data_IF_518555044009
#
_entry.id   IF_518555044009
#
_cell.length_a   1.000
_cell.length_b   1.000
_cell.length_c   1.000
_cell.angle_alpha   90.00
_cell.angle_beta   90.00
_cell.angle_gamma   90.00
#
_symmetry.space_group_name_H-M   'P 1'
#
loop_
_entity.id
_entity.type
_entity.pdbx_description
1 polymer ?
#
# COMPACT_ATOMS: atom_id res chain seq x y z
N UNK A 1 24.36 -14.91 -0.15
CA UNK A 1 24.75 -14.14 0.40
C UNK A 1 24.70 -13.79 1.98
N UNK A 2 25.89 -13.72 2.32
CA UNK A 2 26.23 -13.46 3.73
C UNK A 2 25.54 -12.22 4.80
N UNK A 3 25.12 -13.21 5.48
CA UNK A 3 24.24 -12.65 6.99
C UNK A 3 24.89 -10.54 6.84
N UNK A 4 25.81 -10.39 6.92
CA UNK A 4 26.67 -9.15 7.21
C UNK A 4 26.45 -8.58 6.02
N UNK A 5 26.27 -8.93 4.84
CA UNK A 5 25.61 -8.29 3.58
C UNK A 5 24.44 -8.21 3.96
N UNK A 6 23.34 -8.48 4.32
CA UNK A 6 22.04 -8.41 4.17
C UNK A 6 22.03 -7.18 5.65
N UNK A 7 22.98 -7.24 6.31
CA UNK A 7 22.85 -6.13 7.30
C UNK A 7 23.02 -4.93 6.66
N UNK A 8 23.65 -4.67 6.11
CA UNK A 8 24.66 -3.54 5.79
C UNK A 8 23.72 -3.06 4.26
N UNK A 9 22.94 -3.74 4.39
CA UNK A 9 22.17 -3.31 2.90
C UNK A 9 21.04 -2.50 3.34
N UNK A 10 20.31 -3.17 4.74
CA UNK A 10 19.11 -2.81 5.44
C UNK A 10 19.44 -1.38 6.62
N UNK A 11 21.12 -1.43 6.69
CA UNK A 11 21.41 -0.14 7.49
C UNK A 11 21.59 1.06 5.91
N UNK A 12 21.78 0.84 5.37
CA UNK A 12 21.77 1.87 3.97
C UNK A 12 20.26 1.84 3.53
N UNK A 13 19.36 1.36 3.46
CA UNK A 13 18.12 1.46 3.38
C UNK A 13 17.19 2.50 4.21
N UNK A 14 17.82 2.27 5.71
CA UNK A 14 17.13 2.68 6.55
C UNK A 14 17.65 4.10 6.46
N UNK A 15 18.97 4.21 6.22
CA UNK A 15 19.91 6.11 5.84
C UNK A 15 18.82 6.23 4.72
N UNK A 16 18.52 5.65 3.42
CA UNK A 16 17.66 6.47 2.71
C UNK A 16 16.13 6.96 3.44
N UNK A 17 15.72 6.01 3.88
CA UNK A 17 13.99 5.99 4.93
C UNK A 17 14.50 7.53 5.23
N UNK A 18 15.27 7.39 6.59
CA UNK A 18 15.33 8.26 7.20
C UNK A 18 15.71 10.00 6.20
N UNK A 19 16.81 10.05 5.25
CA UNK A 19 16.56 10.97 4.17
C UNK A 19 14.99 11.47 3.62
N UNK A 20 14.63 10.44 3.23
CA UNK A 20 13.06 10.36 2.26
C UNK A 20 12.04 10.80 3.36
N UNK A 21 11.73 10.49 4.83
CA UNK A 21 11.46 11.01 6.02
C UNK A 21 11.61 12.59 6.02
N UNK A 22 13.04 13.36 5.96
CA UNK A 22 13.68 14.34 5.88
C UNK A 22 12.52 15.25 5.06
N UNK A 23 12.82 14.93 3.67
CA UNK A 23 12.35 15.40 2.82
C UNK A 23 11.29 15.42 2.74
N UNK A 24 10.25 14.55 2.72
CA UNK A 24 9.06 14.52 3.33
C UNK A 24 8.46 15.61 4.07
N UNK A 25 8.99 16.11 5.44
CA UNK A 25 9.27 16.99 6.04
C UNK A 25 9.37 18.41 5.82
N UNK A 26 10.52 18.53 5.04
CA UNK A 26 11.29 19.57 4.69
C UNK A 26 10.38 20.62 3.35
N UNK A 27 10.43 19.93 2.34
CA UNK A 27 9.49 20.33 1.09
C UNK A 27 8.16 20.89 1.17
N UNK A 28 7.75 22.29 0.93
CA UNK A 28 6.38 22.79 0.33
C UNK A 28 7.11 24.41 0.65
N UNK A 29 5.56 25.04 0.63
CA UNK A 29 5.48 26.05 0.33
C UNK A 29 6.46 27.21 1.19
N UNK A 30 7.05 26.84 2.61
CA UNK A 30 7.85 27.63 2.95
C UNK A 30 9.30 26.84 3.17
N UNK A 31 10.17 26.63 2.45
CA UNK A 31 11.55 26.14 2.99
C UNK A 31 12.06 26.22 4.56
N UNK A 32 11.73 25.27 5.50
CA UNK A 32 12.41 25.18 6.62
C UNK A 32 13.92 25.06 6.66
N UNK A 33 14.55 25.87 7.16
CA UNK A 33 16.19 25.73 7.12
C UNK A 33 16.28 24.45 8.41
N UNK A 34 17.91 24.24 8.51
CA UNK A 34 18.19 23.05 9.09
C UNK A 34 17.93 23.08 10.31
N UNK A 35 17.19 23.86 11.00
CA UNK A 35 16.65 24.06 12.22
C UNK A 35 15.13 23.45 12.42
N UNK A 36 15.00 23.10 11.33
CA UNK A 36 13.73 21.81 11.40
C UNK A 36 13.12 21.40 12.18
N UNK A 37 14.47 20.34 12.96
CA UNK A 37 13.79 19.33 13.37
C UNK A 37 14.17 19.79 15.30
N UNK A 38 14.72 20.96 15.29
CA UNK A 38 14.78 21.32 16.69
C UNK A 38 13.22 22.37 17.14
N UNK A 39 12.87 23.20 15.90
CA UNK A 39 11.47 23.49 15.80
C UNK A 39 10.39 22.72 15.72
N UNK A 40 10.22 21.36 15.65
CA UNK A 40 9.66 20.41 15.77
C UNK A 40 9.47 19.84 17.20
N UNK A 41 10.49 19.85 17.95
CA UNK A 41 10.32 19.58 19.10
C UNK A 41 10.31 21.03 19.80
N UNK A 42 10.29 21.99 19.69
CA UNK A 42 9.84 23.57 20.68
C UNK A 42 8.56 23.91 20.35
N UNK A 43 7.60 23.19 21.34
CA UNK A 43 6.61 23.65 21.67
C UNK A 43 5.83 24.92 21.68
N UNK A 44 6.94 26.13 20.75
CA UNK A 44 6.47 27.35 20.41
C UNK A 44 5.16 27.37 19.80
N UNK A 45 4.55 28.30 19.74
CA UNK A 45 2.92 28.77 19.07
C UNK A 45 3.49 29.60 17.81
N UNK A 46 4.91 29.14 17.20
CA UNK A 46 4.78 29.54 15.99
C UNK A 46 4.00 28.40 14.73
N UNK A 47 3.85 29.86 13.90
CA UNK A 47 2.61 29.67 12.74
C UNK A 47 3.92 28.01 11.93
N UNK A 48 4.74 28.29 12.56
CA UNK A 48 6.02 26.91 11.50
C UNK A 48 5.76 25.96 12.23
N UNK A 49 5.57 25.76 13.73
CA UNK A 49 5.11 24.33 14.57
C UNK A 49 3.91 23.97 13.95
N UNK A 50 3.45 24.50 13.98
CA UNK A 50 1.40 24.65 13.33
C UNK A 50 1.66 23.50 12.24
N UNK A 51 2.52 24.29 10.97
CA UNK A 51 2.61 23.98 9.87
C UNK A 51 3.25 22.31 9.81
N UNK A 52 4.30 22.28 10.92
CA UNK A 52 5.12 20.90 11.03
C UNK A 52 4.03 19.74 11.52
N UNK A 53 3.41 19.86 12.73
CA UNK A 53 2.67 19.33 13.54
C UNK A 53 1.40 18.58 13.13
N UNK A 54 0.34 19.78 12.41
CA UNK A 54 -0.83 19.88 11.89
C UNK A 54 -0.84 19.09 10.44
N UNK A 55 0.00 19.79 10.12
CA UNK A 55 0.11 19.39 8.36
C UNK A 55 0.91 18.22 7.89
N UNK A 56 2.19 19.01 7.69
CA UNK A 56 3.40 17.74 7.43
C UNK A 56 3.81 16.31 8.06
N UNK A 57 3.65 16.39 9.23
CA UNK A 57 3.73 15.31 9.89
C UNK A 57 2.85 14.18 10.19
N UNK A 58 1.57 14.57 9.86
CA UNK A 58 0.24 12.97 9.52
C UNK A 58 0.53 13.13 8.18
N UNK A 59 0.60 13.81 7.05
CA UNK A 59 0.85 13.42 5.51
C UNK A 59 2.38 12.40 5.48
N UNK A 60 3.38 12.78 6.13
CA UNK A 60 4.38 11.84 6.20
C UNK A 60 4.49 10.69 6.64
N UNK A 61 3.52 10.41 8.02
CA UNK A 61 2.93 9.47 8.62
C UNK A 61 2.18 8.66 7.55
N UNK A 62 1.10 9.12 7.40
CA UNK A 62 0.17 8.60 6.02
C UNK A 62 1.09 7.82 4.72
N UNK A 63 1.75 8.87 4.54
CA UNK A 63 2.43 8.35 2.90
C UNK A 63 3.32 6.83 3.58
N UNK A 64 3.92 7.44 4.73
CA UNK A 64 4.83 6.03 5.24
C UNK A 64 3.89 4.26 5.40
N UNK A 65 2.74 4.68 5.85
CA UNK A 65 1.79 3.37 6.65
C UNK A 65 1.68 3.24 5.35
N UNK A 66 1.08 3.90 4.16
CA UNK A 66 0.63 3.05 3.01
C UNK A 66 1.66 2.87 2.45
N UNK A 67 2.54 3.16 2.10
CA UNK A 67 4.01 2.47 1.58
C UNK A 67 3.85 0.99 2.01
N UNK A 68 4.24 0.85 3.08
CA UNK A 68 4.32 -0.34 3.96
C UNK A 68 3.43 -1.32 3.80
N UNK A 69 2.32 -0.95 3.86
CA UNK A 69 0.96 -1.66 4.31
C UNK A 69 0.96 -2.52 2.79
N UNK A 70 0.95 -1.43 1.56
CA UNK A 70 1.41 -1.95 0.11
C UNK A 70 2.46 -3.14 -0.43
N UNK A 71 3.62 -2.82 -0.08
CA UNK A 71 4.82 -3.54 0.06
C UNK A 71 5.07 -4.81 1.11
N UNK A 72 3.97 -4.87 1.92
CA UNK A 72 3.49 -6.31 2.63
C UNK A 72 2.76 -6.85 2.10
N UNK A 73 1.73 -6.33 1.61
CA UNK A 73 0.60 -6.43 0.96
C UNK A 73 1.01 -7.28 -0.28
N UNK A 74 1.47 -6.82 -1.18
CA UNK A 74 1.94 -7.18 -2.22
C UNK A 74 3.11 -8.70 -2.08
N UNK A 75 4.09 -8.35 -1.13
CA UNK A 75 4.90 -9.67 -0.79
C UNK A 75 3.87 -10.77 -0.39
N UNK A 76 3.35 -11.01 0.38
CA UNK A 76 2.06 -11.51 0.56
C UNK A 76 1.02 -12.13 -0.71
N UNK A 77 0.37 -11.03 -1.49
CA UNK A 77 -0.07 -12.28 -2.29
C UNK A 77 0.87 -13.25 -3.88
N UNK A 78 2.31 -12.17 -3.53
CA UNK A 78 3.16 -12.75 -4.85
C UNK A 78 3.48 -14.39 -4.00
N UNK A 79 3.60 -14.18 -2.84
CA UNK A 79 4.34 -15.42 -2.14
C UNK A 79 2.98 -16.43 -2.22
N UNK A 80 1.95 -16.49 -2.24
CA UNK A 80 0.89 -17.47 -2.25
C UNK A 80 0.14 -17.58 -3.68
N UNK A 81 0.46 -16.55 -4.47
CA UNK A 81 0.04 -17.16 -5.74
C UNK A 81 1.19 -17.55 -6.55
N UNK A 82 2.43 -18.03 -5.84
CA UNK A 82 3.95 -17.97 -6.75
C UNK A 82 3.80 -17.51 -7.52
N UNK A 83 3.15 -16.22 -8.13
CA UNK A 83 3.42 -15.21 -9.00
C UNK A 83 3.78 -13.99 -8.73
N UNK A 84 5.46 -13.08 -9.45
CA UNK A 84 6.43 -12.23 -8.45
C UNK A 84 5.19 -10.79 -9.32
N UNK A 85 4.27 -11.32 -10.21
CA UNK A 85 3.10 -10.06 -10.50
C UNK A 85 2.08 -9.58 -9.58
N UNK A 86 1.71 -10.59 -8.79
CA UNK A 86 0.36 -10.57 -8.23
C UNK A 86 0.77 -9.25 -7.36
N UNK A 87 -0.78 -8.75 -7.55
CA UNK A 87 -1.25 -7.54 -6.81
C UNK A 87 -2.16 -7.52 -5.75
N UNK A 88 -2.15 -7.37 -4.69
CA UNK A 88 -3.12 -7.14 -4.09
C UNK A 88 -4.75 -6.67 -4.44
N UNK A 89 -4.68 -5.24 -5.12
CA UNK A 89 -5.87 -5.01 -5.99
C UNK A 89 -6.19 -5.70 -6.66
N UNK A 90 -5.63 -7.07 -7.22
CA UNK A 90 -6.14 -8.25 -7.89
C UNK A 90 -7.58 -8.86 -7.14
N UNK A 91 -7.68 -8.88 -5.94
CA UNK A 91 -8.53 -9.34 -5.21
C UNK A 91 -9.75 -8.42 -4.99
N UNK A 92 -10.10 -7.47 -5.91
CA UNK A 92 -11.55 -6.57 -5.85
C UNK A 92 -11.51 -5.22 -4.70
N UNK A 93 -10.41 -5.46 -4.03
CA UNK A 93 -10.16 -4.33 -3.11
C UNK A 93 -10.12 -2.72 -3.87
N UNK A 94 -9.54 -3.16 -4.77
CA UNK A 94 -9.28 -1.20 -5.57
C UNK A 94 -11.07 -0.91 -5.73
N UNK A 95 -11.88 -1.47 -6.28
CA UNK A 95 -12.94 -1.15 -6.81
C UNK A 95 -13.63 -1.37 -5.54
N UNK A 96 -13.78 -1.86 -5.00
CA UNK A 96 -14.61 -1.63 -3.41
C UNK A 96 -14.35 -0.69 -2.96
N UNK A 97 -12.99 -0.44 -2.60
CA UNK A 97 -12.54 1.17 -2.44
C UNK A 97 -12.79 2.49 -2.96
N UNK A 98 -12.89 2.07 -3.89
CA UNK A 98 -13.60 3.07 -5.30
C UNK A 98 -14.82 3.53 -4.99
N UNK A 99 -15.96 2.53 -4.84
CA UNK A 99 -17.06 2.23 -4.77
C UNK A 99 -17.40 2.90 -3.56
N UNK A 100 -17.09 2.98 -2.38
CA UNK A 100 -16.88 3.49 -0.73
C UNK A 100 -16.51 5.01 -1.06
N UNK A 101 -15.70 5.62 -1.76
CA UNK A 101 -15.40 6.24 -1.83
C UNK A 101 -16.13 7.46 -2.44
N UNK A 102 -16.75 7.07 -3.70
CA UNK A 102 -17.91 7.57 -4.30
C UNK A 102 -18.77 7.48 -3.68
N UNK A 103 -19.44 6.58 -3.22
CA UNK A 103 -20.36 6.94 -2.01
C UNK A 103 -20.22 7.80 -0.92
N UNK A 104 -19.54 7.94 -0.19
CA UNK A 104 -19.17 9.05 0.36
C UNK A 104 -19.49 10.31 -0.37
N UNK A 105 -18.87 10.56 -1.47
CA UNK A 105 -18.85 11.44 -1.71
C UNK A 105 -20.77 11.87 -2.57
N UNK A 106 -21.04 10.96 -2.34
CA UNK A 106 -22.71 11.19 -3.66
C UNK A 106 -23.67 11.62 -2.10
N UNK A 107 -23.43 10.70 -0.81
CA UNK A 107 -24.38 11.01 0.24
C UNK A 107 -24.11 11.46 1.44
N UNK A 108 -22.49 11.91 1.95
CA UNK A 108 -22.15 12.33 3.12
C UNK A 108 -21.31 13.60 2.62
N UNK A 109 -21.14 14.38 1.30
CA UNK A 109 -20.66 15.29 1.40
C UNK A 109 -18.79 15.31 1.65
N UNK A 110 -18.18 14.13 1.37
CA UNK A 110 -16.86 13.69 1.12
C UNK A 110 -16.42 13.71 3.09
N UNK A 111 -17.11 14.22 3.69
CA UNK A 111 -16.64 14.32 5.06
C UNK A 111 -15.93 13.26 5.50
N UNK A 112 -16.45 11.78 4.66
CA UNK A 112 -15.30 10.31 5.19
C UNK A 112 -14.80 9.59 4.02
N UNK A 113 -14.46 10.04 3.86
CA UNK A 113 -14.33 8.97 2.21
C UNK A 113 -13.52 7.99 2.73
N UNK A 114 -12.37 8.12 2.88
CA UNK A 114 -11.11 7.66 3.63
C UNK A 114 -11.81 6.00 4.79
N UNK A 115 -12.71 6.33 4.91
CA UNK A 115 -13.69 5.36 5.99
C UNK A 115 -14.13 4.39 5.17
N UNK A 116 -15.06 5.32 4.30
CA UNK A 116 -15.94 4.24 2.85
C UNK A 116 -15.32 3.89 2.64
N UNK A 117 -14.17 4.34 1.76
CA UNK A 117 -13.02 3.74 0.99
C UNK A 117 -12.53 2.13 2.05
N UNK A 118 -12.09 2.54 3.05
CA UNK A 118 -11.34 1.40 4.01
C UNK A 118 -12.60 0.34 4.01
N UNK A 119 -13.87 0.85 4.31
CA UNK A 119 -14.86 -0.18 4.49
C UNK A 119 -15.55 -1.06 2.89
N UNK A 120 -15.36 -0.11 2.29
CA UNK A 120 -15.38 -1.42 0.91
C UNK A 120 -14.43 -1.56 0.61
N UNK A 121 -13.52 -1.50 0.50
CA UNK A 121 -12.38 -2.50 0.21
C UNK A 121 -12.26 -3.51 1.12
N UNK A 122 -12.33 -3.64 2.46
CA UNK A 122 -13.16 -5.18 3.40
C UNK A 122 -14.02 -5.70 3.16
N UNK A 123 -14.87 -5.25 2.57
CA UNK A 123 -16.34 -5.60 2.17
C UNK A 123 -16.14 -6.90 0.97
N UNK A 124 -15.39 -5.74 -0.28
CA UNK A 124 -15.05 -6.21 -1.54
C UNK A 124 -14.35 -7.51 -1.35
N UNK A 125 -13.02 -7.69 -0.61
CA UNK A 125 -12.45 -8.47 -0.60
C UNK A 125 -12.99 -9.58 0.24
N UNK A 126 -13.67 -9.53 1.16
CA UNK A 126 -14.43 -10.64 2.21
C UNK A 126 -15.41 -10.97 1.27
N UNK A 127 -16.42 -10.29 0.07
CA UNK A 127 -17.14 -11.39 -0.82
C UNK A 127 -16.17 -11.97 -1.82
N UNK A 128 -15.10 -11.50 -2.65
CA UNK A 128 -14.32 -12.43 -3.02
C UNK A 128 -13.57 -14.01 -2.20
N UNK A 129 -13.09 -13.49 -1.15
CA UNK A 129 -13.26 -14.93 -0.52
C UNK A 129 -14.09 -15.69 0.05
N UNK A 130 -15.20 -14.90 0.52
CA UNK A 130 -16.40 -16.00 0.56
C UNK A 130 -16.55 -16.97 -0.66
N UNK A 131 -16.34 -16.21 -2.28
CA UNK A 131 -17.29 -17.05 -3.22
C UNK A 131 -16.16 -17.69 -3.63
N UNK A 132 -14.66 -17.52 -3.43
CA UNK A 132 -13.66 -18.67 -3.84
C UNK A 132 -13.61 -19.70 -2.73
N UNK A 133 -14.72 -19.79 -2.13
CA UNK A 133 -14.79 -21.29 -1.13
C UNK A 133 -13.40 -21.79 -0.17
N UNK A 134 -13.84 -21.88 0.75
CA UNK A 134 -12.74 -22.08 2.15
C UNK A 134 -12.66 -23.37 2.25
N UNK A 135 -13.01 -24.30 1.54
CA UNK A 135 -13.15 -25.50 1.54
C UNK A 135 -12.55 -26.63 0.54
N UNK A 136 -12.38 -25.88 -0.32
CA UNK A 136 -11.62 -25.89 -1.74
C UNK A 136 -10.91 -24.68 -2.45
N UNK A 137 -10.09 -24.03 -2.00
CA UNK A 137 -9.71 -22.96 -2.21
C UNK A 137 -8.58 -22.71 -3.40
N UNK A 138 -8.93 -22.16 -4.35
CA UNK A 138 -8.33 -21.46 -5.33
C UNK A 138 -7.94 -20.55 -5.70
N UNK A 139 -6.24 -20.29 -5.63
CA UNK A 139 -5.60 -18.85 -6.08
C UNK A 139 -6.41 -18.61 -7.31
N UNK A 140 -6.39 -19.44 -8.62
CA UNK A 140 -6.66 -19.39 -9.49
C UNK A 140 -8.86 -18.56 -9.61
N UNK A 141 -9.83 -19.12 -8.90
CA UNK A 141 -10.51 -18.53 -8.82
C UNK A 141 -10.79 -17.41 -8.34
N UNK A 142 -9.85 -16.98 -7.10
CA UNK A 142 -9.42 -16.04 -6.05
C UNK A 142 -9.62 -14.37 -7.08
N UNK A 143 -8.71 -15.18 -8.36
CA UNK A 143 -8.30 -14.07 -9.14
C UNK A 143 -9.46 -13.41 -10.29
N UNK A 144 -10.37 -14.46 -10.70
CA UNK A 144 -11.39 -14.72 -11.87
C UNK A 144 -12.26 -14.17 -10.88
N UNK A 145 -12.36 -14.20 -9.73
CA UNK A 145 -13.62 -13.46 -9.14
C UNK A 145 -13.27 -12.06 -8.74
N UNK A 146 -12.47 -12.06 -8.17
CA UNK A 146 -11.52 -10.61 -7.92
C UNK A 146 -12.03 -9.58 -9.34
N UNK A 147 -11.15 -9.65 -10.58
CA UNK A 147 -11.16 -9.55 -11.66
C UNK A 147 -12.62 -9.00 -12.11
N UNK A 148 -13.69 -10.14 -11.73
CA UNK A 148 -15.07 -10.04 -12.27
C UNK A 148 -15.66 -8.53 -11.78
N UNK A 149 -15.34 -8.60 -10.42
CA UNK A 149 -15.81 -7.85 -9.65
C UNK A 149 -14.99 -6.66 -9.71
N UNK A 150 -13.89 -6.66 -10.01
CA UNK A 150 -13.41 -4.88 -10.30
C UNK A 150 -14.03 -4.84 -12.01
N UNK A 151 -14.42 -5.61 -12.33
CA UNK A 151 -15.00 -4.77 -13.81
C UNK A 151 -16.38 -4.57 -13.78
N UNK A 152 -17.20 -5.03 -12.78
CA UNK A 152 -18.18 -4.61 -12.21
C UNK A 152 -18.59 -3.63 -12.02
N UNK A 153 -17.82 -3.79 -10.93
CA UNK A 153 -17.67 -2.39 -9.83
C UNK A 153 -17.13 -1.49 -10.34
N UNK A 154 -16.29 -1.14 -11.31
CA UNK A 154 -15.98 0.13 -12.12
C UNK A 154 -16.63 0.40 -12.76
N UNK A 155 -17.52 0.06 -13.65
CA UNK A 155 -18.81 -0.11 -14.10
C UNK A 155 -19.71 0.56 -13.88
N UNK A 156 -20.08 0.40 -12.27
CA UNK A 156 -20.82 0.42 -11.35
C UNK A 156 -20.41 2.36 -10.77
N UNK A 157 -18.93 2.50 -10.64
CA UNK A 157 -18.43 3.72 -10.41
C UNK A 157 -18.52 4.99 -11.77
N UNK A 158 -18.49 4.53 -13.14
CA UNK A 158 -18.27 4.98 -14.06
C UNK A 158 -19.38 5.51 -14.33
N UNK A 159 -20.88 4.78 -14.08
CA UNK A 159 -22.03 5.41 -14.42
C UNK A 159 -22.70 6.30 -13.13
N UNK A 160 -22.00 6.10 -12.34
CA UNK A 160 -22.20 6.89 -10.83
C UNK A 160 -21.64 8.04 -11.42
N UNK A 161 -20.30 8.40 -11.75
CA UNK A 161 -19.98 9.24 -11.87
C UNK A 161 -20.31 10.26 -13.34
N UNK A 162 -20.93 9.34 -14.32
CA UNK A 162 -21.77 10.13 -15.31
C UNK A 162 -22.55 10.82 -15.07
N UNK A 163 -23.78 9.97 -14.00
CA UNK A 163 -24.75 10.54 -13.71
C UNK A 163 -24.80 12.12 -12.52
N UNK A 164 -23.38 12.46 -12.27
CA UNK A 164 -23.25 13.08 -11.00
C UNK A 164 -22.55 14.34 -11.67
N UNK A 165 -22.54 15.15 -12.85
CA UNK A 165 -21.60 15.45 -13.50
C UNK A 165 -20.91 16.72 -12.02
N UNK A 166 -21.97 17.08 -11.61
CA UNK A 166 -21.44 18.60 -10.43
C UNK A 166 -20.30 18.20 -9.30
N UNK A 167 -20.46 16.65 -9.33
CA UNK A 167 -19.43 16.17 -8.09
C UNK A 167 -18.55 15.11 -9.00
N UNK A 168 -18.67 15.01 -10.29
CA UNK A 168 -17.35 13.87 -11.25
C UNK A 168 -16.13 14.73 -10.92
N UNK A 169 -15.59 15.98 -10.90
CA UNK A 169 -14.67 16.18 -10.68
C UNK A 169 -13.55 15.83 -9.49
N UNK A 170 -14.40 16.03 -8.37
CA UNK A 170 -14.17 15.51 -7.00
C UNK A 170 -13.77 14.27 -6.64
N UNK A 171 -15.08 13.22 -7.17
CA UNK A 171 -14.53 12.10 -7.38
C UNK A 171 -13.53 11.11 -8.02
N UNK A 172 -13.12 12.05 -9.27
CA UNK A 172 -12.14 11.47 -10.07
C UNK A 172 -10.66 12.00 -9.08
N UNK A 173 -10.92 12.89 -8.43
CA UNK A 173 -9.66 13.62 -7.83
C UNK A 173 -9.21 12.70 -6.79
N UNK A 174 -10.25 12.53 -5.82
CA UNK A 174 -9.84 11.46 -4.88
C UNK A 174 -10.03 10.46 -5.18
N UNK A 175 -10.25 9.67 -6.48
CA UNK A 175 -10.20 8.19 -6.97
C UNK A 175 -8.67 7.97 -6.99
N UNK A 176 -8.32 9.41 -7.49
CA UNK A 176 -7.20 9.32 -8.41
C UNK A 176 -5.54 9.16 -7.14
N UNK A 177 -6.71 9.21 -6.07
CA UNK A 177 -5.44 9.05 -4.79
C UNK A 177 -4.53 10.37 -4.21
N UNK A 178 -4.25 10.38 -3.12
CA UNK A 178 -3.79 11.34 -2.15
C UNK A 178 -3.82 11.30 -1.01
N UNK A 179 -2.48 11.64 -0.33
CA UNK A 179 -2.58 12.09 1.37
C UNK A 179 -3.56 13.15 1.67
N UNK A 180 -4.66 13.13 2.40
CA UNK A 180 -4.85 14.02 2.82
C UNK A 180 -5.61 13.95 4.52
N UNK A 181 -4.90 14.98 4.75
CA UNK A 181 -4.92 15.33 6.52
C UNK A 181 -6.59 15.53 6.86
N UNK A 182 -7.54 14.78 6.60
CA UNK A 182 -9.07 14.40 7.13
C UNK A 182 -9.02 14.05 8.20
N UNK A 183 -9.45 15.07 9.37
CA UNK A 183 -9.47 15.64 10.72
C UNK A 183 -9.98 14.46 11.71
N UNK A 184 -11.21 13.23 10.58
CA UNK A 184 -11.97 12.61 11.37
C UNK A 184 -11.30 11.65 12.19
N UNK A 185 -10.33 11.18 11.58
CA UNK A 185 -9.63 9.94 13.04
C UNK A 185 -8.62 10.30 12.90
N UNK A 186 -8.30 10.36 13.98
CA UNK A 186 -6.98 11.12 14.86
C UNK A 186 -5.68 9.73 14.02
N UNK A 187 -4.53 10.50 13.66
CA UNK A 187 -3.51 9.67 13.50
C UNK A 187 -3.22 8.33 14.96
N UNK A 188 -3.55 8.68 15.93
CA UNK A 188 -3.49 7.53 17.36
C UNK A 188 -3.97 6.44 16.34
N UNK A 189 -5.29 6.37 15.56
CA UNK A 189 -6.22 5.24 15.44
C UNK A 189 -5.47 4.41 14.29
N UNK A 190 -4.88 5.30 13.23
CA UNK A 190 -3.68 4.95 12.06
C UNK A 190 -2.92 4.04 13.02
N UNK A 191 -2.30 4.52 13.39
CA UNK A 191 -1.00 4.25 14.64
C UNK A 191 -1.58 2.36 14.76
N UNK A 192 -2.13 2.72 15.55
CA UNK A 192 -2.72 1.55 16.41
C UNK A 192 -3.01 0.35 15.70
N UNK A 193 -4.13 0.50 14.30
CA UNK A 193 -3.97 0.07 13.45
C UNK A 193 -2.83 -0.98 12.68
N UNK A 194 -2.30 0.07 12.29
CA UNK A 194 -0.80 -0.18 11.56
C UNK A 194 0.08 -1.00 12.25
N UNK A 195 0.57 -0.68 13.58
CA UNK A 195 1.50 -1.63 14.46
C UNK A 195 0.50 -2.62 14.84
N UNK A 196 -0.92 -2.69 15.12
CA UNK A 196 -1.47 -4.26 15.47
C UNK A 196 -1.11 -5.51 14.62
N UNK A 197 -1.62 -4.60 12.82
CA UNK A 197 -1.34 -5.68 11.86
C UNK A 197 0.07 -5.71 11.48
N UNK A 198 0.96 -5.29 11.49
CA UNK A 198 2.50 -4.99 11.36
C UNK A 198 3.28 -6.04 12.48
N UNK A 199 2.21 -6.29 13.97
CA UNK A 199 2.66 -7.49 14.41
C UNK A 199 2.16 -8.25 14.20
N UNK A 200 1.28 -8.85 13.92
CA UNK A 200 0.07 -9.59 13.53
C UNK A 200 1.09 -10.70 12.70
N UNK A 201 1.48 -9.62 11.31
CA UNK A 201 2.17 -9.97 10.18
C UNK A 201 3.14 -10.49 10.44
N UNK A 202 4.24 -10.01 11.53
CA UNK A 202 5.38 -10.29 11.74
C UNK A 202 5.27 -11.59 12.41
N UNK A 203 4.03 -12.12 13.51
CA UNK A 203 4.44 -13.82 13.76
C UNK A 203 4.16 -14.68 12.77
N UNK A 204 3.08 -14.22 11.76
CA UNK A 204 3.27 -14.95 10.58
C UNK A 204 4.43 -15.28 9.53
N UNK A 205 5.06 -14.53 9.55
CA UNK A 205 6.71 -14.60 8.01
C UNK A 205 6.74 -15.96 8.70
N UNK A 206 7.38 -16.73 8.99
CA UNK A 206 7.96 -17.91 9.03
C UNK A 206 7.02 -18.92 8.64
N UNK A 207 5.53 -18.78 8.55
CA UNK A 207 5.11 -19.55 7.89
C UNK A 207 4.49 -19.54 6.10
N UNK A 208 5.47 -17.95 5.65
CA UNK A 208 5.83 -18.02 4.16
C UNK A 208 7.24 -18.93 4.01
N UNK A 209 7.86 -19.12 4.66
CA UNK A 209 9.04 -19.67 4.55
C UNK A 209 8.41 -21.13 4.40
N UNK A 210 7.75 -21.87 5.11
CA UNK A 210 7.23 -23.07 5.08
C UNK A 210 5.97 -23.19 3.74
N UNK A 211 5.22 -22.36 3.52
CA UNK A 211 4.68 -22.38 2.18
C UNK A 211 5.84 -22.36 0.83
N UNK A 212 6.63 -22.34 0.92
CA UNK A 212 7.72 -22.29 -0.52
C UNK A 212 8.05 -24.05 -0.09
N UNK A 213 8.08 -24.54 0.61
CA UNK A 213 8.48 -25.89 0.66
C UNK A 213 8.29 -26.55 -0.40
N UNK A 214 8.67 -27.56 -0.92
CA UNK A 214 7.94 -28.78 -2.03
C UNK A 214 6.80 -29.20 -1.79
N UNK A 215 5.71 -29.56 -3.35
CA UNK A 215 4.30 -30.28 -3.05
C UNK A 215 3.74 -30.95 -2.68
N UNK A 216 5.15 -31.98 -2.33
CA UNK A 216 4.76 -33.53 -1.60
C UNK A 216 4.76 -33.20 -0.13
N UNK A 217 5.62 -32.40 0.37
CA UNK A 217 5.91 -32.09 1.73
C UNK A 217 4.25 -31.17 1.90
N UNK A 218 3.86 -30.17 1.41
CA UNK A 218 2.58 -29.47 1.45
C UNK A 218 1.72 -30.03 1.21
N UNK A 219 1.38 -31.58 0.91
CA UNK A 219 0.44 -32.62 -0.04
C UNK A 219 -0.14 -33.21 1.31
N UNK A 220 1.14 -33.79 2.22
CA UNK A 220 0.78 -34.08 3.56
C UNK A 220 -0.24 -33.68 4.73
N UNK A 221 -0.25 -32.20 4.41
CA UNK A 221 -0.52 -31.05 5.56
C UNK A 221 -1.50 -29.93 4.77
N UNK A 222 -2.20 -30.92 3.72
CA UNK A 222 -3.14 -29.95 3.13
C UNK A 222 -4.26 -28.38 3.89
N UNK A 223 -4.64 -29.09 4.97
CA UNK A 223 -5.15 -28.29 5.84
C UNK A 223 -4.81 -27.23 6.30
N UNK A 224 -3.65 -27.96 7.30
CA UNK A 224 -2.53 -26.37 7.22
C UNK A 224 -2.23 -25.18 6.15
N UNK A 225 -1.92 -26.27 5.18
CA UNK A 225 -1.86 -25.29 4.05
C UNK A 225 -2.85 -24.44 3.24
N UNK A 226 -3.77 -24.21 3.68
CA UNK A 226 -4.82 -23.77 3.27
C UNK A 226 -5.23 -22.73 3.87
N UNK A 227 -5.29 -23.11 5.31
CA UNK A 227 -5.44 -21.76 6.35
C UNK A 227 -4.09 -20.84 6.24
N UNK A 228 -3.17 -21.05 5.99
CA UNK A 228 -2.07 -20.35 5.82
C UNK A 228 -2.34 -19.63 4.85
N UNK A 229 -2.53 -19.84 3.57
CA UNK A 229 -3.20 -19.15 2.39
C UNK A 229 -4.57 -18.28 2.84
N UNK A 230 -5.28 -18.85 2.90
CA UNK A 230 -6.23 -17.82 3.98
C UNK A 230 -5.77 -16.37 4.95
N UNK A 231 -5.17 -17.17 5.78
CA UNK A 231 -4.58 -15.86 6.87
C UNK A 231 -3.92 -15.16 6.44
N UNK A 232 -2.99 -14.82 4.98
CA UNK A 232 -2.44 -14.50 4.25
C UNK A 232 -3.25 -13.37 3.33
N UNK A 233 -4.08 -14.05 2.60
CA UNK A 233 -5.30 -13.21 1.97
C UNK A 233 -6.02 -11.73 2.84
N UNK A 234 -5.93 -12.75 4.19
CA UNK A 234 -7.02 -11.60 4.89
C UNK A 234 -5.90 -10.79 5.23
N UNK A 235 -4.54 -11.08 5.94
CA UNK A 235 -3.45 -10.03 6.13
C UNK A 235 -3.27 -8.72 5.00
N UNK A 236 -3.00 -9.38 3.69
CA UNK A 236 -3.23 -8.62 2.74
C UNK A 236 -4.26 -7.47 2.48
N UNK A 237 -5.49 -8.15 2.20
CA UNK A 237 -6.64 -7.78 2.35
C UNK A 237 -6.63 -6.42 3.57
N UNK A 238 -6.68 -6.60 4.38
CA UNK A 238 -6.55 -5.40 5.73
C UNK A 238 -5.17 -4.52 5.50
N UNK A 239 -4.40 -5.43 5.11
CA UNK A 239 -3.08 -3.85 5.01
C UNK A 239 -3.38 -3.41 3.93
N UNK A 240 -4.02 -4.00 2.63
CA UNK A 240 -4.18 -3.03 1.53
C UNK A 240 -5.65 -1.50 1.87
N UNK A 241 -6.32 -2.32 2.48
CA UNK A 241 -7.58 -1.69 3.17
C UNK A 241 -7.15 -0.15 3.91
N UNK A 242 -6.41 -0.55 4.81
CA UNK A 242 -5.66 0.37 5.67
C UNK A 242 -4.44 1.38 4.94
N UNK A 243 -3.82 0.98 3.69
CA UNK A 243 -3.27 1.67 2.50
C UNK A 243 -4.08 2.83 1.95
N UNK A 244 -5.12 2.24 1.94
CA UNK A 244 -6.85 2.95 0.90
C UNK A 244 -6.94 4.34 2.34
N UNK A 245 -6.67 3.30 3.26
CA UNK A 245 -7.53 4.84 4.13
C UNK A 245 -6.42 5.77 4.41
N UNK A 246 -5.20 5.30 4.73
CA UNK A 246 -4.09 6.20 4.81
C UNK A 246 -3.63 7.52 3.42
N UNK A 247 -3.90 6.85 2.04
CA UNK A 247 -3.35 7.59 0.76
C UNK A 247 -4.62 7.36 -0.34
N UNK A 248 -5.62 6.40 0.16
CA UNK A 248 -6.08 6.53 -1.44
C UNK A 248 -6.11 5.05 -2.04
N UNK A 249 -6.22 4.96 -3.48
CA UNK A 249 -5.88 3.78 -4.20
C UNK A 249 -4.81 4.38 -5.13
N UNK A 250 -3.66 3.06 -4.26
CA UNK A 250 -2.35 3.35 -5.09
C UNK A 250 -2.01 1.88 -5.57
N UNK A 251 -1.64 2.19 -6.82
CA UNK A 251 -1.15 1.11 -7.41
C UNK A 251 0.39 0.62 -7.63
N UNK A 252 0.59 -0.47 -8.32
CA UNK A 252 2.23 -0.57 -8.64
C UNK A 252 3.06 -0.85 -7.82
N UNK A 253 3.08 -0.43 -6.31
CA UNK A 253 3.78 -0.69 -5.16
C UNK A 253 4.49 -2.47 -4.64
N UNK A 254 3.05 -2.69 -4.34
CA UNK A 254 2.60 -4.33 -3.85
C UNK A 254 3.26 -5.01 -5.03
N UNK A 255 3.76 -4.82 -6.50
CA UNK A 255 4.94 -5.34 -7.24
C UNK A 255 6.31 -5.03 -6.91
N UNK A 256 6.41 -3.81 -6.82
CA UNK A 256 7.76 -2.99 -7.27
C UNK A 256 8.57 -3.68 -5.99
N UNK A 257 8.48 -2.87 -4.99
CA UNK A 257 8.64 -2.68 -3.45
C UNK A 257 9.08 -4.60 -3.02
N UNK A 258 8.49 -5.59 -3.38
CA UNK A 258 8.87 -6.85 -3.04
C UNK A 258 9.83 -7.57 -4.48
N UNK A 259 10.11 -6.75 -5.68
CA UNK A 259 10.75 -7.52 -6.26
C UNK A 259 12.18 -6.80 -5.97
N UNK A 260 12.24 -5.48 -5.96
CA UNK A 260 13.37 -4.61 -5.42
C UNK A 260 13.85 -5.59 -3.87
N UNK A 261 13.54 -5.65 -3.40
CA UNK A 261 13.23 -6.54 -2.22
C UNK A 261 14.44 -8.11 -2.11
N UNK A 262 13.56 -8.48 -3.31
CA UNK A 262 13.83 -10.03 -3.52
C UNK A 262 15.59 -9.94 -4.16
N UNK A 263 15.37 -8.76 -5.21
CA UNK A 263 16.92 -8.43 -5.69
C UNK A 263 18.15 -8.27 -4.71
N UNK A 264 17.36 -7.41 -3.97
CA UNK A 264 18.86 -7.21 -2.99
C UNK A 264 19.04 -7.45 -1.63
N UNK A 265 17.97 -8.32 -1.35
CA UNK A 265 18.15 -9.54 0.36
C UNK A 265 17.89 -10.96 -0.33
N UNK A 266 17.81 -10.98 -1.02
CA UNK A 266 17.26 -12.86 -1.26
C UNK A 266 15.82 -13.44 -1.19
N UNK A 267 15.54 -14.25 -0.76
CA UNK A 267 14.52 -15.20 -1.11
C UNK A 267 13.78 -15.53 0.83
N UNK A 268 14.28 -15.00 1.53
CA UNK A 268 13.86 -15.17 3.21
C UNK A 268 12.84 -14.28 3.43
N UNK A 269 12.03 -14.63 3.64
CA UNK A 269 10.70 -14.12 4.05
C UNK A 269 11.46 -13.40 5.36
N UNK A 270 11.78 -13.73 6.23
CA UNK A 270 12.41 -12.58 7.52
C UNK A 270 12.85 -11.51 6.92
N UNK A 271 13.79 -11.20 5.74
CA UNK A 271 14.62 -10.06 5.68
C UNK A 271 13.59 -9.51 4.18
N UNK A 272 12.91 -10.27 3.67
CA UNK A 272 12.12 -9.46 3.01
C UNK A 272 11.30 -8.67 3.28
N UNK A 273 10.63 -8.94 4.82
CA UNK A 273 9.57 -8.14 5.46
C UNK A 273 10.46 -7.20 5.63
N UNK A 274 11.53 -6.64 6.36
CA UNK A 274 12.03 -5.69 6.96
C UNK A 274 11.71 -5.01 5.70
N UNK A 275 12.39 -5.11 4.65
CA UNK A 275 13.02 -4.27 3.12
C UNK A 275 11.77 -3.91 2.51
N UNK A 276 10.67 -4.74 3.12
CA UNK A 276 9.65 -4.53 1.85
C UNK A 276 9.03 -3.21 3.12
N UNK A 277 8.85 -2.95 4.08
CA UNK A 277 8.55 -2.07 4.96
C UNK A 277 9.15 -0.64 4.57
N UNK A 278 10.44 -1.06 4.47
CA UNK A 278 11.62 0.35 4.28
C UNK A 278 11.35 0.83 2.56
N UNK A 279 11.25 -0.05 1.50
CA UNK A 279 11.20 0.65 0.29
C UNK A 279 10.14 0.54 -0.34
N UNK A 280 8.74 0.01 0.93
CA UNK A 280 7.61 0.57 0.53
C UNK A 280 7.39 2.06 0.58
N UNK A 281 7.91 2.26 1.98
CA UNK A 281 8.06 3.39 2.70
C UNK A 281 8.32 4.78 1.89
N UNK A 282 9.78 4.18 1.47
CA UNK A 282 10.51 5.10 0.68
C UNK A 282 10.03 5.42 -0.44
N UNK A 283 9.59 4.76 -1.03
CA UNK A 283 8.88 4.97 -2.51
C UNK A 283 7.77 5.88 -2.83
N UNK A 284 6.52 5.84 -1.28
CA UNK A 284 5.76 6.54 -1.42
C UNK A 284 5.84 7.89 -0.96
N UNK A 285 7.02 7.98 0.06
CA UNK A 285 7.36 8.89 0.88
C UNK A 285 7.85 10.05 -0.56
N UNK A 286 9.26 10.02 -0.95
CA UNK A 286 9.63 10.10 -2.41
C UNK A 286 8.43 10.42 -3.52
N UNK A 287 7.39 9.61 -3.97
CA UNK A 287 6.34 10.32 -4.75
C UNK A 287 5.76 11.41 -4.37
N UNK A 288 4.90 11.26 -2.97
CA UNK A 288 4.47 12.50 -2.21
C UNK A 288 5.01 13.60 -2.23
N UNK A 289 6.48 13.50 -2.46
CA UNK A 289 7.59 14.85 -2.14
C UNK A 289 6.88 15.38 -3.13
N UNK A 290 7.64 14.75 -5.11
CA UNK A 290 7.47 14.74 -6.11
C UNK A 290 6.03 15.67 -6.45
N UNK A 291 4.95 14.80 -5.62
CA UNK A 291 3.39 14.88 -6.01
C UNK A 291 3.15 16.23 -5.99
N UNK A 292 4.41 17.31 -4.87
CA UNK A 292 4.09 18.61 -4.37
C UNK A 292 5.05 19.50 -4.59
N UNK A 293 6.06 19.06 -5.38
CA UNK A 293 6.96 19.92 -5.57
C UNK A 293 7.13 20.05 -7.20
N UNK A 294 6.21 19.53 -7.85
CA UNK A 294 7.18 19.21 -9.92
C UNK A 294 5.97 20.77 -10.21
N UNK A 295 5.11 20.32 -10.09
CA UNK A 295 3.89 21.40 -10.92
C UNK A 295 3.07 22.77 -9.60
N UNK A 296 4.00 22.89 -8.87
CA UNK A 296 3.71 24.05 -7.84
C UNK A 296 3.20 25.45 -8.61
N UNK A 297 1.97 25.66 -7.94
CA UNK A 297 1.27 25.63 -6.12
C UNK A 297 0.30 24.54 -6.30
N UNK A 298 0.01 23.52 -7.90
CA UNK A 298 -0.78 22.71 -7.81
C UNK A 298 -0.25 21.39 -7.10
N UNK A 299 -1.28 20.79 -6.65
CA UNK A 299 -0.66 19.42 -5.95
C UNK A 299 -1.38 18.03 -7.34
N UNK A 300 -0.33 17.51 -7.61
CA UNK A 300 -0.56 16.66 -8.63
C UNK A 300 -1.16 14.80 -7.41
N UNK A 301 -2.12 14.64 -7.83
CA UNK A 301 -2.69 13.22 -7.50
C UNK A 301 -1.33 12.39 -7.31
N UNK A 302 -1.37 11.41 -6.06
CA UNK A 302 -0.26 10.77 -5.84
C UNK A 302 -0.16 9.74 -6.59
N UNK A 303 -1.65 9.11 -6.99
CA UNK A 303 -1.26 7.79 -7.59
C UNK A 303 -0.70 8.05 -9.50
N UNK A 304 -1.05 9.07 -9.59
CA UNK A 304 -0.51 9.78 -11.02
C UNK A 304 1.03 9.57 -10.84
N UNK A 305 1.61 10.33 -9.72
CA UNK A 305 2.84 10.27 -9.68
C UNK A 305 3.55 8.73 -9.71
N UNK A 306 3.00 7.87 -8.51
CA UNK A 306 3.18 6.64 -8.42
C UNK A 306 3.30 6.07 -9.57
N UNK A 307 2.09 5.97 -10.64
CA UNK A 307 2.20 4.75 -11.78
C UNK A 307 3.33 5.51 -13.14
N UNK A 308 3.05 7.07 -12.82
CA UNK A 308 3.77 7.64 -13.86
C UNK A 308 5.79 6.89 -14.12
N UNK A 309 6.21 6.68 -12.22
CA UNK A 309 7.29 6.09 -11.69
C UNK A 309 7.36 4.72 -12.11
N UNK A 310 5.85 4.47 -11.90
CA UNK A 310 5.71 2.37 -11.25
C UNK A 310 5.86 1.87 -12.28
N UNK A 311 5.28 2.39 -13.52
CA UNK A 311 4.33 1.35 -14.85
C UNK A 311 6.43 1.23 -15.51
N UNK A 312 7.29 2.37 -16.12
CA UNK A 312 8.32 2.05 -16.52
C UNK A 312 9.13 1.28 -15.78
N UNK A 313 9.31 1.50 -14.68
CA UNK A 313 10.35 0.71 -13.70
C UNK A 313 9.69 -0.79 -13.68
N UNK A 314 8.90 -1.14 -13.54
CA UNK A 314 8.14 -2.45 -13.74
C UNK A 314 8.09 -2.83 -15.58
N UNK A 315 8.21 -2.40 -16.61
CA UNK A 315 8.46 -2.70 -17.62
C UNK A 315 10.06 -3.22 -18.07
N UNK A 316 10.68 -2.75 -16.99
CA UNK A 316 12.32 -2.55 -17.10
C UNK A 316 11.96 -3.70 -16.17
N UNK A 317 11.84 -4.21 -15.24
CA UNK A 317 12.26 -5.66 -14.16
C UNK A 317 11.34 -6.71 -15.39
N UNK A 318 10.43 -5.97 -16.34
CA UNK A 318 9.93 -7.80 -17.21
C UNK A 318 10.65 -7.66 -18.22
N UNK A 319 11.61 -6.77 -18.80
CA UNK A 319 12.74 -7.00 -20.41
C UNK A 319 13.75 -7.13 -19.63
N UNK A 320 14.44 -7.39 -18.35
CA UNK A 320 15.73 -7.34 -18.32
C UNK A 320 15.78 -8.75 -17.40
N UNK A 321 14.72 -9.74 -16.96
CA UNK A 321 14.80 -10.86 -16.10
C UNK A 321 13.94 -12.09 -16.43
N UNK A 322 13.42 -12.16 -17.96
CA UNK A 322 12.48 -13.08 -18.90
C UNK A 322 13.43 -14.30 -18.33
N UNK A 323 14.37 -14.88 -17.52
CA UNK A 323 15.17 -15.83 -16.99
C UNK A 323 14.67 -15.87 -15.68
N UNK A 324 14.60 -15.19 -14.72
CA UNK A 324 14.01 -14.95 -13.16
C UNK A 324 12.49 -15.35 -12.97
N UNK A 325 12.13 -15.93 -14.20
CA UNK A 325 10.46 -15.80 -14.22
C UNK A 325 10.61 -17.49 -14.80
N UNK A 326 11.38 -18.30 -14.86
CA UNK A 326 11.45 -19.54 -15.35
C UNK A 326 11.59 -20.49 -14.77
N UNK A 327 11.62 -20.64 -13.24
CA UNK A 327 12.44 -21.13 -12.21
C UNK A 327 11.39 -21.31 -11.45
#
# INVERSE_FOLDING_TARGET
>A
MTKTKKIYIVLILLVILLISLYLAMYAGYKDFGCNMLLKAFNLSDDTESTILTVLRYPRALKAFVAGCCLALAGMFMQSISKNPLAEPYITGISSGAGLGIVLSILFFNSANYSVFGFIGALLSSAIVILFSGFSKFSITKLILIGLSLNIFVSSLISLIILVNPTKSYMMMLILSGGVTNNEIISNNILLILFVSILLLSAIFIPKLNYLRLDSDLLEANKSKKNLYIVVFILLSAFLTSLSVFAAGILGFIGIIAPQISRMLLGQDYRWLFISNIIIGSIFILLADFIARTVIYPLQVPLGLVVAFIGAPIFVYFLTRKGDMFRD
#
